data_IF_574458049116
#
_entry.id   IF_574458049116
#
_cell.length_a   1.000
_cell.length_b   1.000
_cell.length_c   1.000
_cell.angle_alpha   90.00
_cell.angle_beta   90.00
_cell.angle_gamma   90.00
#
_symmetry.space_group_name_H-M   'P 1'
#
loop_
_entity.id
_entity.type
_entity.pdbx_description
1 polymer ?
#
# COMPACT_ATOMS: atom_id res chain seq x y z
N UNK A 1 11.07 -0.12 30.71
CA UNK A 1 11.03 0.93 29.34
C UNK A 1 9.50 1.25 29.50
N UNK A 2 9.57 2.88 29.77
CA UNK A 2 8.24 3.63 29.48
C UNK A 2 8.21 3.92 27.65
N UNK A 3 7.21 2.87 26.80
CA UNK A 3 7.94 2.99 25.66
C UNK A 3 6.82 4.35 24.85
N UNK A 4 8.31 4.91 23.86
CA UNK A 4 8.23 6.37 23.58
C UNK A 4 6.61 6.63 22.50
N UNK A 5 5.71 5.38 22.49
CA UNK A 5 5.08 5.33 21.82
C UNK A 5 3.32 5.39 22.64
N UNK A 6 3.80 5.37 23.74
CA UNK A 6 2.44 5.93 24.77
C UNK A 6 2.21 7.33 24.05
N UNK A 7 2.92 8.19 24.67
CA UNK A 7 2.20 9.20 24.14
C UNK A 7 1.59 9.56 22.42
N UNK A 8 2.45 8.92 21.59
CA UNK A 8 1.91 9.02 20.20
C UNK A 8 0.76 8.15 20.09
N UNK A 9 0.25 7.50 20.78
CA UNK A 9 -0.65 6.50 20.62
C UNK A 9 -1.96 7.56 21.54
N UNK A 10 -1.99 8.42 22.72
CA UNK A 10 -2.58 9.20 23.02
C UNK A 10 -3.12 10.10 22.00
N UNK A 11 -2.17 11.09 21.41
CA UNK A 11 -1.99 11.51 20.95
C UNK A 11 -3.06 11.06 19.58
N UNK A 12 -2.73 10.04 19.08
CA UNK A 12 -3.65 9.53 17.93
C UNK A 12 -4.84 9.47 18.59
N UNK A 13 -5.50 8.58 19.37
CA UNK A 13 -6.76 8.89 20.00
C UNK A 13 -7.73 9.90 20.02
N UNK A 14 -6.63 10.87 21.11
CA UNK A 14 -7.10 11.86 21.39
C UNK A 14 -7.68 13.03 20.18
N UNK A 15 -7.13 12.86 18.78
CA UNK A 15 -7.09 13.46 17.79
C UNK A 15 -7.66 12.81 16.31
N UNK A 16 -7.81 11.70 16.51
CA UNK A 16 -8.47 10.94 15.32
C UNK A 16 -9.45 11.29 14.47
N UNK A 17 -10.41 11.96 14.76
CA UNK A 17 -11.41 12.28 14.01
C UNK A 17 -11.09 13.60 13.01
N UNK A 18 -9.75 14.07 13.41
CA UNK A 18 -9.77 15.00 12.69
C UNK A 18 -7.97 14.87 11.95
N UNK A 19 -7.78 13.70 11.83
CA UNK A 19 -6.54 13.38 11.00
C UNK A 19 -6.85 12.56 9.81
N UNK A 20 -6.24 13.57 8.56
CA UNK A 20 -6.79 13.40 7.54
C UNK A 20 -5.46 12.63 6.89
N UNK A 21 -4.57 12.68 7.27
CA UNK A 21 -3.13 12.23 6.73
C UNK A 21 -2.34 11.33 7.72
N UNK A 22 -2.02 10.70 7.97
CA UNK A 22 -1.20 9.09 8.68
C UNK A 22 0.04 9.18 7.93
N UNK A 23 1.10 9.35 8.41
CA UNK A 23 2.28 8.68 7.92
C UNK A 23 3.18 8.34 9.49
N UNK A 24 3.65 6.81 9.35
CA UNK A 24 4.59 6.32 10.77
C UNK A 24 5.88 5.11 9.65
N UNK A 25 6.62 5.44 9.52
CA UNK A 25 7.71 4.84 9.04
C UNK A 25 8.93 4.41 9.49
N UNK A 26 8.49 4.55 10.97
CA UNK A 26 9.55 4.05 11.60
C UNK A 26 9.36 2.71 12.69
N UNK A 27 10.10 1.79 12.06
CA UNK A 27 9.87 0.96 12.54
C UNK A 27 9.98 0.32 14.40
N UNK A 28 11.03 0.99 14.61
CA UNK A 28 11.26 0.80 16.34
C UNK A 28 10.24 1.79 17.41
N UNK A 29 9.35 2.20 16.58
CA UNK A 29 8.45 3.12 17.38
C UNK A 29 6.96 2.08 16.95
N UNK A 30 6.68 1.57 16.23
CA UNK A 30 5.78 0.62 16.21
C UNK A 30 5.84 -0.22 16.97
N UNK A 31 4.67 -0.39 18.19
CA UNK A 31 4.38 -1.61 18.91
C UNK A 31 3.40 -2.01 18.18
N UNK A 32 3.04 -3.22 18.71
CA UNK A 32 2.33 -4.53 18.14
C UNK A 32 1.00 -4.57 18.34
N UNK A 33 0.14 -2.70 19.00
CA UNK A 33 -0.51 -2.56 19.44
C UNK A 33 -0.56 -1.15 18.34
N UNK A 34 -0.35 -0.63 17.62
CA UNK A 34 -0.52 0.62 17.13
C UNK A 34 -1.15 0.33 15.95
N UNK A 35 -1.19 -0.73 15.29
CA UNK A 35 -1.68 -0.85 13.91
C UNK A 35 -3.73 -1.04 14.10
N UNK A 36 -3.56 -1.53 15.69
CA UNK A 36 -4.45 -2.02 16.63
C UNK A 36 -5.62 -0.66 16.73
N UNK A 37 -4.94 0.39 17.02
CA UNK A 37 -5.65 1.77 17.58
C UNK A 37 -6.10 2.10 16.47
N UNK A 38 -5.03 2.58 15.63
CA UNK A 38 -5.72 3.26 14.82
C UNK A 38 -6.28 2.53 13.97
N UNK A 39 -6.67 1.10 13.79
CA UNK A 39 -7.79 0.25 13.23
C UNK A 39 -9.11 1.16 13.67
N UNK A 40 -9.02 1.31 14.90
CA UNK A 40 -10.14 1.38 16.45
C UNK A 40 -10.82 2.88 16.56
N UNK A 41 -9.67 3.94 15.73
CA UNK A 41 -9.76 5.05 16.20
C UNK A 41 -9.83 6.33 14.87
N UNK A 42 -8.93 5.82 13.83
CA UNK A 42 -9.19 6.98 12.79
C UNK A 42 -10.62 6.70 11.93
N UNK A 43 -11.17 7.58 11.14
CA UNK A 43 -12.28 7.39 10.52
C UNK A 43 -12.33 8.44 9.12
N UNK A 44 -11.13 9.04 9.27
CA UNK A 44 -11.47 10.46 8.59
C UNK A 44 -10.03 10.04 7.22
N UNK A 45 -9.40 9.49 7.72
CA UNK A 45 -7.50 9.29 6.57
C UNK A 45 -8.10 9.39 5.12
N UNK A 46 -7.58 10.23 4.44
CA UNK A 46 -7.53 10.51 3.30
C UNK A 46 -6.23 9.53 2.55
N UNK A 47 -5.28 9.52 2.89
CA UNK A 47 -3.62 8.70 2.82
C UNK A 47 -3.41 8.58 3.77
N UNK A 48 -2.89 6.63 3.90
CA UNK A 48 -1.79 6.18 5.06
C UNK A 48 -1.09 5.85 4.66
N UNK A 49 0.43 6.13 5.50
CA UNK A 49 1.57 5.04 5.18
C UNK A 49 2.04 5.00 6.29
N UNK A 50 2.50 3.43 6.52
CA UNK A 50 3.23 2.79 7.46
C UNK A 50 4.37 1.92 6.50
N UNK A 51 5.14 1.75 7.66
CA UNK A 51 5.87 0.66 7.73
C UNK A 51 5.98 -1.08 8.66
N UNK A 52 5.94 -2.40 8.12
CA UNK A 52 5.77 -3.23 8.62
C UNK A 52 6.70 -4.29 8.32
N UNK A 53 7.01 -5.09 9.39
CA UNK A 53 8.13 -6.30 9.09
C UNK A 53 7.35 -7.69 9.51
N UNK A 54 6.18 -7.68 10.02
CA UNK A 54 5.42 -8.92 10.24
C UNK A 54 3.93 -8.88 9.87
N UNK A 55 3.78 -9.84 9.37
CA UNK A 55 2.56 -10.33 8.50
C UNK A 55 1.14 -10.22 9.33
N UNK A 56 0.96 -10.42 10.34
CA UNK A 56 0.47 -10.64 11.55
C UNK A 56 -0.19 -8.89 11.78
N UNK A 57 0.17 -8.26 11.07
CA UNK A 57 -0.06 -6.24 11.04
C UNK A 57 -1.18 -6.23 9.65
N UNK A 58 -1.27 -6.77 9.00
CA UNK A 58 -1.55 -7.02 7.77
C UNK A 58 -3.25 -6.75 7.76
N UNK A 59 -3.50 -7.55 9.19
CA UNK A 59 -5.15 -7.67 9.48
C UNK A 59 -5.67 -6.44 9.77
N UNK A 60 -4.53 -5.55 10.56
CA UNK A 60 -5.05 -3.98 10.94
C UNK A 60 -5.26 -3.18 10.01
N UNK A 61 -3.93 -3.62 9.32
CA UNK A 61 -3.83 -2.58 8.21
C UNK A 61 -5.29 -2.66 7.37
N UNK A 62 -5.98 -3.71 6.70
CA UNK A 62 -6.88 -4.24 6.60
C UNK A 62 -8.28 -3.19 7.07
N UNK A 63 -8.48 -3.66 8.56
CA UNK A 63 -9.33 -2.78 9.15
C UNK A 63 -8.74 -1.31 9.07
N UNK A 64 -8.03 -0.52 8.79
CA UNK A 64 -7.58 0.69 9.12
C UNK A 64 -8.36 1.19 7.14
N UNK A 65 -8.27 -0.23 6.34
CA UNK A 65 -8.61 0.75 4.91
C UNK A 65 -9.82 0.42 4.96
N UNK A 66 -11.12 -0.34 5.61
CA UNK A 66 -12.30 -0.84 5.55
C UNK A 66 -13.04 0.58 6.82
N UNK A 67 -12.54 1.23 8.00
CA UNK A 67 -12.87 2.20 8.57
C UNK A 67 -12.53 3.64 7.66
N UNK A 68 -11.80 3.78 6.61
CA UNK A 68 -11.25 4.77 6.40
C UNK A 68 -11.85 4.84 4.58
N UNK A 69 -13.18 4.57 3.96
CA UNK A 69 -13.55 4.38 2.69
C UNK A 69 -12.99 5.42 2.11
N UNK A 70 -13.04 6.34 2.28
CA UNK A 70 -12.48 7.63 1.40
C UNK A 70 -10.63 7.82 1.19
N UNK A 71 -10.22 6.81 1.83
CA UNK A 71 -8.81 6.77 1.82
C UNK A 71 -8.69 7.37 -0.28
N UNK A 72 -7.75 7.96 -0.08
CA UNK A 72 -7.26 8.24 -1.70
C UNK A 72 -5.55 7.60 -2.10
N UNK A 73 -4.66 7.38 -1.37
CA UNK A 73 -3.46 7.07 -0.96
C UNK A 73 -2.94 6.34 -0.21
N UNK A 74 -2.37 5.09 -0.59
CA UNK A 74 -1.72 4.22 0.81
C UNK A 74 -0.04 4.33 -0.41
N UNK A 75 0.85 4.12 1.40
CA UNK A 75 2.13 4.26 0.74
C UNK A 75 3.10 2.91 1.76
N UNK A 76 3.00 1.52 1.20
CA UNK A 76 3.14 0.73 2.32
C UNK A 76 4.48 0.22 2.40
N UNK A 77 5.98 -0.16 3.36
CA UNK A 77 6.61 -0.71 3.07
C UNK A 77 6.72 -1.50 3.86
N UNK A 78 6.98 -2.69 2.95
CA UNK A 78 6.01 -3.91 3.71
C UNK A 78 7.95 -5.18 3.93
N UNK A 79 8.30 -4.95 4.75
CA UNK A 79 9.37 -5.87 4.93
C UNK A 79 9.88 -7.18 5.16
N UNK A 80 8.76 -8.45 4.83
CA UNK A 80 8.35 -9.36 4.44
C UNK A 80 8.44 -9.81 2.81
N UNK A 81 9.10 -10.74 2.60
CA UNK A 81 8.62 -11.96 1.60
C UNK A 81 7.36 -11.65 1.61
N UNK A 82 6.02 -11.06 0.26
CA UNK A 82 4.78 -11.12 -0.09
C UNK A 82 4.76 -12.33 -1.16
N UNK A 83 3.78 -13.18 -0.55
CA UNK A 83 3.40 -14.28 -1.27
C UNK A 83 2.08 -14.02 -2.09
N UNK A 84 1.64 -14.56 -3.24
CA UNK A 84 0.63 -14.36 -3.98
C UNK A 84 -0.58 -14.53 -3.25
N UNK A 85 -1.29 -15.37 -2.21
CA UNK A 85 -2.08 -14.94 -1.91
C UNK A 85 -2.48 -14.32 -0.74
N UNK A 86 -1.52 -13.91 -0.14
CA UNK A 86 -1.45 -12.26 0.62
C UNK A 86 -2.09 -10.81 -0.16
N UNK A 87 -0.61 -11.25 -1.35
CA UNK A 87 -1.45 -10.05 -2.42
C UNK A 87 -3.06 -9.63 -3.03
N UNK A 88 -3.28 -10.71 -3.09
CA UNK A 88 -4.66 -11.26 -3.64
C UNK A 88 -5.77 -10.43 -2.49
N UNK A 89 -5.54 -10.89 -1.61
CA UNK A 89 -6.13 -10.46 -0.11
C UNK A 89 -6.01 -9.01 0.42
N UNK A 90 -4.49 -8.54 0.16
CA UNK A 90 -4.53 -7.40 0.57
C UNK A 90 -5.63 -6.52 -1.02
N UNK A 91 -5.18 -6.67 -2.32
CA UNK A 91 -5.59 -6.20 -3.39
C UNK A 91 -7.21 -5.85 -2.74
N UNK A 92 -7.72 -6.96 -2.38
CA UNK A 92 -9.34 -7.02 -2.52
C UNK A 92 -9.75 -5.99 -0.84
N UNK A 93 -9.13 -5.86 -0.11
CA UNK A 93 -9.11 -5.20 0.78
C UNK A 93 -8.69 -3.94 0.81
N UNK A 94 -7.73 -2.99 -0.28
CA UNK A 94 -7.82 -2.10 -0.57
C UNK A 94 -9.21 -1.25 -1.12
N UNK A 95 -9.80 0.40 -0.73
CA UNK A 95 -10.94 0.83 -0.86
C UNK A 95 -10.76 1.19 -2.14
N UNK A 96 -11.98 0.80 -3.12
CA UNK A 96 -12.23 1.36 -3.61
C UNK A 96 -12.22 2.71 -4.78
N UNK A 97 -12.29 3.57 -3.51
CA UNK A 97 -11.65 4.83 -3.72
C UNK A 97 -10.34 5.31 -3.96
N UNK A 98 -9.47 4.71 -3.88
CA UNK A 98 -7.79 4.96 -3.88
C UNK A 98 -7.19 5.20 -5.53
N UNK A 99 -6.89 6.24 -5.56
CA UNK A 99 -6.05 6.62 -6.72
C UNK A 99 -4.66 6.19 -6.63
N UNK A 100 -3.70 6.29 -5.59
CA UNK A 100 -2.40 6.02 -5.51
C UNK A 100 -1.84 4.97 -5.05
N UNK A 101 -0.93 3.89 -4.78
CA UNK A 101 -0.39 2.77 -4.51
C UNK A 101 0.91 2.85 -4.64
N UNK A 102 1.51 2.66 -3.15
CA UNK A 102 2.95 2.59 -3.46
C UNK A 102 3.53 1.55 -2.24
N UNK A 103 3.59 0.68 -2.49
CA UNK A 103 4.78 -0.75 -2.06
C UNK A 103 5.93 -1.11 -2.30
N UNK A 104 6.65 -0.35 -1.07
CA UNK A 104 7.92 -0.10 -1.06
C UNK A 104 8.43 -1.29 0.04
N UNK A 105 10.28 -1.53 -0.48
CA UNK A 105 10.71 -2.09 0.18
C UNK A 105 10.76 -3.77 -0.14
N UNK A 106 9.63 -4.26 -0.37
CA UNK A 106 9.24 -5.38 -1.07
C UNK A 106 9.78 -5.41 -2.49
N UNK A 107 10.44 -6.85 -2.60
CA UNK A 107 10.45 -6.73 -4.26
C UNK A 107 9.13 -7.93 -4.80
N UNK A 108 8.33 -6.92 -6.01
CA UNK A 108 7.69 -7.61 -6.47
C UNK A 108 7.90 -8.42 -7.75
N UNK A 109 7.89 -9.43 -8.12
CA UNK A 109 8.02 -10.11 -9.36
C UNK A 109 6.66 -10.01 -10.92
N UNK A 110 7.17 -10.53 -12.07
CA UNK A 110 6.08 -9.97 -12.87
C UNK A 110 4.54 -10.58 -12.26
N UNK A 111 4.75 -11.60 -11.88
CA UNK A 111 3.20 -12.64 -11.35
C UNK A 111 2.89 -12.01 -10.30
N UNK A 112 3.43 -11.24 -9.37
CA UNK A 112 2.72 -10.53 -8.06
C UNK A 112 2.81 -9.74 -8.48
N UNK A 113 2.95 -8.91 -9.48
CA UNK A 113 2.23 -7.47 -9.90
C UNK A 113 1.09 -8.13 -11.11
N UNK A 114 0.82 -8.78 -12.07
CA UNK A 114 -0.04 -9.27 -12.46
C UNK A 114 -1.67 -9.90 -11.59
N UNK A 115 -1.04 -10.68 -10.22
CA UNK A 115 -2.17 -10.85 -9.43
C UNK A 115 -2.53 -9.82 -8.66
N UNK A 116 -1.77 -9.00 -8.21
CA UNK A 116 -2.13 -7.61 -7.37
C UNK A 116 -3.28 -6.78 -8.31
N UNK A 117 -2.83 -6.49 -9.64
CA UNK A 117 -3.35 -5.49 -10.52
C UNK A 117 -4.99 -6.04 -10.75
N UNK A 118 -5.18 -7.68 -10.95
CA UNK A 118 -6.43 -8.26 -11.38
C UNK A 118 -6.91 -8.41 -10.47
N UNK A 119 -7.00 -8.74 -8.78
CA UNK A 119 -7.84 -8.64 -7.60
C UNK A 119 -7.69 -6.75 -7.47
N UNK A 120 -6.89 -6.26 -7.70
CA UNK A 120 -7.59 -4.81 -7.07
C UNK A 120 -8.90 -3.88 -8.12
N UNK A 121 -9.89 -3.59 -7.14
CA UNK A 121 -11.10 -2.85 -7.38
C UNK A 121 -11.45 -1.68 -7.57
N UNK A 122 -10.18 -0.89 -7.73
CA UNK A 122 -10.03 0.43 -7.43
C UNK A 122 -10.50 0.93 -9.43
N UNK A 123 -11.55 1.41 -9.30
CA UNK A 123 -11.92 2.24 -11.06
C UNK A 123 -11.22 3.23 -10.89
N UNK A 124 -10.36 3.95 -9.82
CA UNK A 124 -9.86 4.95 -10.54
C UNK A 124 -8.45 5.30 -10.21
N UNK A 125 -7.97 4.36 -9.84
CA UNK A 125 -6.61 4.16 -9.99
C UNK A 125 -5.48 4.74 -10.98
N UNK A 126 -4.81 6.11 -10.95
CA UNK A 126 -4.05 6.27 -11.37
C UNK A 126 -2.48 6.27 -11.20
N UNK A 127 -1.98 5.85 -10.24
CA UNK A 127 -0.57 5.29 -10.22
C UNK A 127 -0.07 3.99 -9.55
N UNK A 128 0.29 3.23 -9.82
CA UNK A 128 0.66 2.01 -8.89
C UNK A 128 2.71 1.45 -8.86
N UNK A 129 2.96 2.27 -7.41
CA UNK A 129 4.42 2.13 -7.78
C UNK A 129 5.15 1.19 -7.01
N UNK A 130 5.90 0.49 -7.27
CA UNK A 130 6.77 -0.80 -6.29
C UNK A 130 8.10 -0.75 -6.83
N UNK A 131 8.78 -1.57 -5.62
CA UNK A 131 10.11 -2.36 -5.77
C UNK A 131 10.37 -3.19 -7.03
N UNK A 132 11.35 -3.27 -7.70
CA UNK A 132 11.18 -4.32 -8.85
C UNK A 132 13.28 -4.41 -9.00
N UNK A 133 13.13 -5.89 -9.11
CA UNK A 133 14.88 -6.26 -8.94
C UNK A 133 14.32 -7.30 -10.54
N UNK A 134 15.18 -6.07 -11.47
CA UNK A 134 15.63 -6.58 -12.73
C UNK A 134 15.15 -8.50 -13.29
N UNK A 135 14.51 -8.76 -13.54
CA UNK A 135 14.44 -10.31 -14.38
C UNK A 135 14.79 -9.64 -16.12
N UNK A 136 15.74 -9.78 -16.45
CA UNK A 136 15.69 -10.08 -18.18
C UNK A 136 14.71 -10.46 -18.78
N UNK A 137 14.41 -9.10 -19.75
CA UNK A 137 12.99 -9.83 -20.88
C UNK A 137 11.44 -10.25 -20.19
N UNK A 138 11.21 -9.05 -19.25
CA UNK A 138 10.17 -9.19 -18.78
C UNK A 138 9.30 -7.53 -19.07
N UNK A 139 7.89 -8.05 -19.94
CA UNK A 139 7.17 -6.62 -20.32
C UNK A 139 6.11 -6.79 -19.53
N UNK A 140 6.37 -5.59 -18.38
CA UNK A 140 5.63 -5.21 -17.43
C UNK A 140 4.38 -3.98 -18.35
N UNK A 141 5.04 -3.40 -19.24
CA UNK A 141 4.02 -2.84 -19.74
C UNK A 141 2.97 -3.03 -21.03
N UNK A 142 3.33 -4.30 -21.62
CA UNK A 142 2.50 -5.18 -22.34
C UNK A 142 1.13 -5.84 -21.15
N UNK A 143 2.01 -6.26 -19.93
CA UNK A 143 0.53 -6.82 -18.64
C UNK A 143 -0.29 -5.96 -18.44
N UNK A 144 0.44 -4.52 -18.03
CA UNK A 144 -0.16 -3.34 -17.32
C UNK A 144 -1.36 -3.30 -19.12
N UNK A 145 -1.05 -2.77 -20.07
CA UNK A 145 -2.34 -2.68 -20.98
C UNK A 145 -3.14 -3.49 -20.91
N UNK A 146 -3.01 -4.79 -20.62
CA UNK A 146 -3.83 -6.22 -20.86
C UNK A 146 -5.27 -6.14 -20.29
N UNK A 147 -4.34 -5.36 -18.65
CA UNK A 147 -5.06 -5.44 -17.52
C UNK A 147 -6.00 -4.58 -17.31
N UNK A 148 -5.23 -3.13 -18.06
CA UNK A 148 -5.79 -1.69 -18.23
C UNK A 148 -7.38 -1.60 -18.90
N UNK A 149 -6.98 -2.61 -20.11
CA UNK A 149 -8.25 -3.13 -21.22
C UNK A 149 -9.37 -3.92 -20.43
N UNK A 150 -8.92 -4.43 -19.45
CA UNK A 150 -10.15 -5.69 -18.66
C UNK A 150 -10.92 -4.61 -17.90
N UNK A 151 -10.39 -3.82 -16.86
CA UNK A 151 -10.31 -2.86 -15.84
C UNK A 151 -11.09 -1.48 -16.72
N UNK A 152 -11.49 -1.07 -17.54
CA UNK A 152 -11.79 -0.02 -17.92
C UNK A 152 -10.72 1.15 -17.79
N UNK A 153 -9.21 0.86 -17.35
CA UNK A 153 -8.61 2.06 -17.26
C UNK A 153 -7.80 2.33 -18.41
N UNK A 154 -7.33 3.52 -18.37
CA UNK A 154 -6.89 4.36 -19.57
C UNK A 154 -5.13 4.31 -19.20
N UNK A 155 -4.31 3.20 -19.95
CA UNK A 155 -3.06 3.03 -19.35
C UNK A 155 -2.40 4.26 -20.23
N UNK A 156 -1.74 5.08 -19.33
CA UNK A 156 -0.65 6.14 -19.65
C UNK A 156 0.80 5.55 -20.16
N UNK A 157 1.47 4.64 -19.14
CA UNK A 157 2.84 4.26 -19.32
C UNK A 157 3.08 3.79 -18.45
N UNK A 158 4.42 3.24 -18.27
CA UNK A 158 5.40 2.38 -17.33
C UNK A 158 6.68 3.20 -17.44
N UNK A 159 6.95 3.17 -16.38
CA UNK A 159 9.10 4.36 -15.98
C UNK A 159 9.37 3.49 -14.96
N UNK A 160 10.46 3.01 -15.21
CA UNK A 160 11.79 2.23 -14.24
C UNK A 160 12.66 3.83 -13.82
N UNK A 161 12.35 4.37 -12.72
CA UNK A 161 13.41 4.88 -12.19
C UNK A 161 14.18 4.32 -11.37
N UNK A 162 15.58 4.74 -11.09
CA UNK A 162 16.54 4.67 -10.00
C UNK A 162 16.10 4.85 -8.48
N UNK A 163 16.15 4.07 -7.29
CA UNK A 163 16.02 4.48 -6.10
C UNK A 163 17.44 3.90 -5.39
N UNK A 164 17.97 4.42 -3.98
CA UNK A 164 18.72 4.09 -3.60
C UNK A 164 18.88 2.70 -3.18
N UNK A 165 20.39 1.66 -4.18
CA UNK A 165 19.92 0.44 -4.23
C UNK A 165 18.81 -0.58 -4.71
N UNK A 166 17.94 0.14 -5.28
CA UNK A 166 16.80 -0.55 -6.31
C UNK A 166 16.09 0.16 -6.87
N UNK A 167 15.44 -1.05 -7.92
CA UNK A 167 14.75 0.06 -9.27
C UNK A 167 13.10 0.04 -8.21
N UNK A 168 12.49 1.06 -9.52
CA UNK A 168 11.04 1.51 -8.05
C UNK A 168 9.96 1.77 -10.01
N UNK A 169 9.41 0.77 -9.90
CA UNK A 169 8.42 0.62 -11.40
C UNK A 169 7.66 1.30 -10.95
N UNK A 170 6.97 2.14 -11.92
CA UNK A 170 5.73 2.90 -11.74
C UNK A 170 4.93 2.63 -13.10
N UNK A 171 3.81 2.57 -12.90
CA UNK A 171 2.50 2.45 -14.06
C UNK A 171 1.71 3.18 -13.22
N UNK A 172 1.08 3.83 -14.67
CA UNK A 172 -0.05 5.10 -13.95
C UNK A 172 -0.63 5.09 -15.90
N UNK A 173 -1.99 5.88 -15.24
CA UNK A 173 -3.29 5.77 -15.39
C UNK A 173 -4.09 7.61 -15.61
N UNK A 174 -5.10 7.43 -16.59
CA UNK A 174 -5.99 8.96 -16.38
C UNK A 174 -6.17 8.90 -14.76
#
# INVERSE_FOLDING_TARGET
MAYVSEPIMNFIQNHSTNLNHLSMNVLDVIMKDTFKTISQCCSNLTSFSCATNDQNDMKFIYLIFKNNPYLKSIDLCIIFPIRNSILETFAREIPESINNITIGYSILGKVQVNTFLKELKCDKLKSFKFNWQNPKNVDIDKMAREISKDKGWIFKGCELKPTQYQRKYIIEWE
#
